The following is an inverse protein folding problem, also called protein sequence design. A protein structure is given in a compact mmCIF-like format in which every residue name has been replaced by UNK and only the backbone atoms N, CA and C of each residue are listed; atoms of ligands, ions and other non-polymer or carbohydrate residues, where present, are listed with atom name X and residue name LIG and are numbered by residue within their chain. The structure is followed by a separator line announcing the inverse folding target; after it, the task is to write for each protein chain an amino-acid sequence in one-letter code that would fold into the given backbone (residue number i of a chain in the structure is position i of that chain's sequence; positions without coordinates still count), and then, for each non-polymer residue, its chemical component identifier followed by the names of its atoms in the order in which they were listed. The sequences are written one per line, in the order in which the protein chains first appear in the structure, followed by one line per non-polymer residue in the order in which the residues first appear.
data_IF_572394459548
#
_entry.id   IF_572394459548
#
_cell.length_a   1.000
_cell.length_b   1.000
_cell.length_c   1.000
_cell.angle_alpha   90.00
_cell.angle_beta   90.00
_cell.angle_gamma   90.00
#
_symmetry.space_group_name_H-M   'P 1'
#
loop_
_entity.id
_entity.type
_entity.pdbx_description
1 polymer ?
#
# COMPACT_ATOMS: atom_id res chain seq x y z
N UNK A 1 -16.41 16.45 -18.61
CA UNK A 1 -15.30 15.10 -17.69
C UNK A 1 -15.85 14.23 -18.51
N UNK A 2 -14.79 13.85 -19.52
CA UNK A 2 -14.86 12.29 -19.99
C UNK A 2 -14.65 11.46 -18.97
N UNK A 3 -15.49 10.09 -18.88
CA UNK A 3 -15.31 9.15 -18.54
C UNK A 3 -14.28 8.50 -18.23
N UNK A 4 -13.11 8.10 -17.53
CA UNK A 4 -11.71 7.03 -17.57
C UNK A 4 -12.22 5.92 -17.86
N UNK A 5 -11.82 5.60 -19.06
CA UNK A 5 -11.75 4.03 -19.77
C UNK A 5 -11.15 3.47 -18.61
N UNK A 6 -11.68 2.45 -17.79
CA UNK A 6 -10.83 1.74 -16.83
C UNK A 6 -10.62 0.30 -17.51
N UNK A 7 -10.90 -0.25 -18.29
CA UNK A 7 -10.85 -1.33 -19.15
C UNK A 7 -10.82 -2.43 -18.33
N UNK A 8 -12.27 -2.55 -18.26
CA UNK A 8 -12.17 -3.68 -16.86
C UNK A 8 -13.03 -4.95 -17.61
N UNK A 9 -12.58 -4.94 -18.80
CA UNK A 9 -12.42 -6.67 -19.28
C UNK A 9 -11.17 -7.59 -19.68
N UNK A 10 -9.85 -6.46 -19.54
CA UNK A 10 -8.32 -6.49 -19.57
C UNK A 10 -7.91 -6.99 -18.11
N UNK A 11 -7.17 -8.01 -17.71
CA UNK A 11 -6.73 -8.06 -16.57
C UNK A 11 -5.97 -7.23 -15.88
N UNK A 12 -5.74 -6.62 -15.34
CA UNK A 12 -4.44 -5.90 -14.55
C UNK A 12 -3.59 -6.11 -13.64
N UNK A 13 -2.35 -6.22 -13.13
CA UNK A 13 -1.48 -6.76 -12.17
C UNK A 13 -1.86 -6.06 -10.78
N UNK A 14 -2.17 -4.95 -10.55
CA UNK A 14 -3.05 -4.35 -9.78
C UNK A 14 -4.10 -4.80 -8.90
N UNK A 15 -4.91 -4.97 -10.18
CA UNK A 15 -6.35 -5.15 -9.48
C UNK A 15 -6.47 -7.15 -9.18
N UNK A 16 -5.28 -7.74 -9.62
CA UNK A 16 -4.99 -9.35 -9.76
C UNK A 16 -4.33 -9.30 -8.39
N UNK A 17 -3.67 -8.10 -7.87
CA UNK A 17 -2.86 -8.18 -6.46
C UNK A 17 -3.99 -7.76 -5.53
N UNK A 18 -4.82 -6.72 -5.56
CA UNK A 18 -5.76 -6.72 -4.75
C UNK A 18 -6.76 -7.61 -4.24
N UNK A 19 -6.90 -8.70 -5.38
CA UNK A 19 -8.12 -9.41 -5.20
C UNK A 19 -7.29 -10.49 -4.59
N UNK A 20 -6.22 -10.77 -4.44
CA UNK A 20 -5.20 -11.79 -3.64
C UNK A 20 -5.00 -11.39 -2.69
N UNK A 21 -4.94 -10.31 -2.14
CA UNK A 21 -4.93 -9.93 -0.50
C UNK A 21 -6.23 -9.55 0.08
N UNK A 22 -7.78 -10.06 -0.86
CA UNK A 22 -8.66 -9.77 -0.58
C UNK A 22 -9.50 -8.90 0.06
N UNK A 23 -8.83 -7.94 -1.43
CA UNK A 23 -9.73 -6.59 -2.07
C UNK A 23 -11.01 -6.58 -2.48
N UNK A 24 -11.55 -5.22 -2.65
CA UNK A 24 -12.40 -5.23 -3.88
C UNK A 24 -12.58 -4.31 -5.00
N UNK A 25 -11.34 -3.75 -4.83
CA UNK A 25 -11.32 -2.82 -6.31
C UNK A 25 -10.32 -3.57 -7.47
N UNK A 26 -11.55 -4.45 -7.94
CA UNK A 26 -11.19 -5.36 -9.12
C UNK A 26 -12.40 -6.01 -9.76
N UNK A 27 -11.83 -5.95 -11.23
CA UNK A 27 -13.20 -6.63 -12.00
C UNK A 27 -13.63 -8.55 -12.44
N UNK A 28 -14.12 -8.37 -12.62
CA UNK A 28 -14.29 -10.10 -13.09
C UNK A 28 -12.92 -10.38 -13.98
N UNK A 29 -12.38 -9.93 -14.90
CA UNK A 29 -11.17 -10.50 -15.49
C UNK A 29 -10.01 -10.42 -14.52
N UNK A 30 -10.02 -9.56 -13.84
CA UNK A 30 -8.77 -9.66 -12.50
C UNK A 30 -9.45 -11.14 -12.18
N UNK A 31 -10.63 -11.17 -11.14
CA UNK A 31 -10.33 -12.63 -10.65
C UNK A 31 -10.61 -13.89 -11.46
N UNK A 32 -10.53 -13.74 -12.61
CA UNK A 32 -10.57 -15.01 -13.45
C UNK A 32 -8.83 -15.23 -13.71
N UNK A 33 -8.32 -14.69 -13.98
CA UNK A 33 -6.51 -14.32 -13.91
C UNK A 33 -5.93 -14.91 -12.81
N UNK A 34 -6.60 -14.35 -11.42
CA UNK A 34 -6.10 -14.91 -10.11
C UNK A 34 -6.71 -15.79 -9.46
N UNK A 35 -8.22 -16.59 -10.15
CA UNK A 35 -8.48 -17.21 -10.03
C UNK A 35 -7.03 -19.02 -10.79
N UNK A 36 -7.04 -18.73 -11.55
CA UNK A 36 -6.05 -19.31 -12.75
C UNK A 36 -4.49 -19.14 -12.47
N UNK A 37 -4.16 -18.32 -12.04
CA UNK A 37 -2.34 -18.04 -11.02
C UNK A 37 -2.87 -19.26 -9.44
N UNK A 38 -4.12 -18.70 -8.65
CA UNK A 38 -4.00 -19.51 -7.40
C UNK A 38 -3.59 -20.86 -7.93
N UNK A 39 -4.50 -21.52 -8.86
CA UNK A 39 -4.06 -22.73 -9.26
C UNK A 39 -3.11 -23.53 -9.46
N UNK A 40 -2.51 -22.55 -9.83
CA UNK A 40 -0.96 -23.09 -10.37
C UNK A 40 0.37 -22.62 -9.06
N UNK A 41 -0.25 -21.84 -8.20
CA UNK A 41 0.66 -21.72 -6.54
C UNK A 41 -0.79 -21.14 -5.59
N UNK A 42 -0.89 -22.29 -4.57
CA UNK A 42 -1.88 -22.27 -4.18
C UNK A 42 -1.16 -21.23 -2.80
N UNK A 43 0.06 -20.75 -2.22
CA UNK A 43 0.65 -20.31 -1.67
C UNK A 43 0.67 -18.45 -2.09
N UNK A 44 0.40 -18.26 -2.64
CA UNK A 44 0.63 -16.93 -3.88
C UNK A 44 0.05 -16.13 -2.69
N UNK A 45 -1.65 -16.44 -1.95
CA UNK A 45 -1.62 -15.46 -1.37
C UNK A 45 -0.97 -14.81 0.05
N UNK A 46 -0.04 -15.77 0.63
CA UNK A 46 0.41 -15.60 1.42
C UNK A 46 1.68 -15.07 1.65
N UNK A 47 2.38 -15.36 0.05
CA UNK A 47 3.49 -14.52 -0.16
C UNK A 47 3.50 -13.33 -0.33
N UNK A 48 2.12 -12.86 -1.08
CA UNK A 48 1.80 -11.62 -0.96
C UNK A 48 1.80 -10.42 -0.14
N UNK A 49 0.65 -11.24 1.25
CA UNK A 49 0.88 -10.22 2.97
C UNK A 49 2.21 -9.95 2.84
N UNK A 50 2.81 -11.59 2.95
CA UNK A 50 4.25 -11.23 3.76
C UNK A 50 5.23 -10.40 3.11
N UNK A 51 4.84 -10.00 1.32
CA UNK A 51 5.56 -9.15 0.56
C UNK A 51 5.37 -7.19 1.24
N UNK A 52 3.83 -7.58 1.32
CA UNK A 52 3.16 -5.87 2.08
C UNK A 52 4.00 -5.62 3.65
N UNK A 53 3.83 -6.85 4.52
CA UNK A 53 4.43 -6.67 5.40
C UNK A 53 6.15 -6.45 5.38
N UNK A 54 6.92 -7.12 4.42
CA UNK A 54 8.00 -6.88 4.38
C UNK A 54 8.57 -5.26 4.49
N UNK A 55 8.11 -4.80 3.42
CA UNK A 55 7.86 -3.29 2.45
C UNK A 55 7.44 -2.48 3.52
N UNK A 56 6.56 -3.03 4.83
CA UNK A 56 6.56 -2.20 5.76
C UNK A 56 7.18 -1.84 7.23
N UNK A 57 8.12 -3.19 7.25
CA UNK A 57 9.07 -2.83 8.29
C UNK A 57 10.67 -2.34 7.60
N UNK A 58 10.56 -2.30 6.39
CA UNK A 58 11.41 -1.85 5.42
C UNK A 58 11.76 -0.51 5.57
N UNK A 59 10.59 0.22 5.11
CA UNK A 59 10.41 1.62 5.69
C UNK A 59 10.44 2.02 6.68
N UNK A 60 10.15 1.52 7.89
CA UNK A 60 10.15 1.74 8.78
C UNK A 60 11.53 1.74 9.12
N UNK A 61 12.20 1.08 9.44
CA UNK A 61 13.61 0.61 9.41
C UNK A 61 14.32 2.00 8.90
N UNK A 62 14.14 2.08 7.68
CA UNK A 62 15.37 3.08 6.73
C UNK A 62 14.62 4.76 7.59
N UNK A 63 13.38 4.58 8.18
CA UNK A 63 12.87 6.49 8.58
C UNK A 63 13.58 6.00 10.25
N UNK A 64 13.55 4.79 10.53
CA UNK A 64 14.01 5.27 12.04
C UNK A 64 15.02 5.13 12.87
N UNK A 65 15.60 4.16 11.85
CA UNK A 65 17.08 3.60 12.13
C UNK A 65 18.45 4.47 11.46
N UNK A 66 17.94 4.63 9.80
CA UNK A 66 18.76 5.18 9.13
C UNK A 66 18.34 6.72 8.66
N UNK A 67 17.77 7.15 9.56
CA UNK A 67 17.54 8.22 8.95
C UNK A 67 17.01 8.96 7.55
N UNK A 68 16.56 7.96 7.07
CA UNK A 68 15.90 8.41 5.70
C UNK A 68 14.85 9.09 5.49
N UNK A 69 14.23 10.34 4.59
CA UNK A 69 13.52 11.32 5.43
C UNK A 69 12.54 11.61 3.47
N UNK A 70 12.61 10.85 2.50
CA UNK A 70 12.23 10.85 1.31
C UNK A 70 12.23 9.08 0.69
N UNK A 71 10.75 9.55 0.46
CA UNK A 71 10.77 7.63 -0.42
C UNK A 71 10.34 7.58 -1.51
N UNK A 72 10.66 7.45 -2.43
CA UNK A 72 9.95 7.07 -3.81
C UNK A 72 9.49 5.39 -3.95
N UNK A 73 7.99 5.46 -3.84
CA UNK A 73 7.54 4.23 -4.58
C UNK A 73 7.10 4.30 -5.53
N UNK A 74 7.88 3.10 -6.43
CA UNK A 74 7.38 3.16 -8.15
C UNK A 74 6.58 2.00 -8.13
N UNK A 75 5.70 1.73 -8.47
CA UNK A 75 4.20 0.50 -8.73
C UNK A 75 3.55 0.30 -6.93
N UNK A 76 3.29 1.44 -5.93
CA UNK A 76 2.39 1.22 -5.15
C UNK A 76 1.51 0.50 -5.14
N UNK A 77 0.80 0.12 -6.07
CA UNK A 77 -0.18 -0.50 -6.71
C UNK A 77 -1.74 -0.19 -6.09
N UNK A 78 -2.87 -0.39 -6.04
CA UNK A 78 -4.20 -0.02 -5.59
C UNK A 78 -3.72 0.02 -3.51
N UNK A 79 -4.49 1.37 -3.09
CA UNK A 79 -4.43 1.50 -2.15
C UNK A 79 -4.96 0.67 -0.75
N UNK A 80 -4.16 -0.64 -1.09
CA UNK A 80 -4.64 -1.25 0.08
C UNK A 80 -4.13 -1.40 1.49
N UNK A 81 -5.23 -1.09 2.68
CA UNK A 81 -4.82 -1.03 4.10
C UNK A 81 -3.71 -2.01 4.80
N UNK A 82 -2.40 -1.77 5.79
CA UNK A 82 -1.90 -0.57 5.49
C UNK A 82 -1.06 0.04 4.45
N UNK A 83 -1.13 0.93 3.57
CA UNK A 83 0.09 1.33 2.81
C UNK A 83 0.86 2.62 3.58
N UNK A 84 1.88 2.51 2.96
CA UNK A 84 3.12 3.31 3.02
C UNK A 84 3.13 4.67 2.56
N UNK A 85 2.10 5.25 1.21
CA UNK A 85 1.76 6.32 0.66
C UNK A 85 0.43 6.82 0.99
N UNK A 86 0.81 7.68 2.00
CA UNK A 86 0.17 9.01 2.11
C UNK A 86 0.96 10.02 1.76
N UNK A 87 0.66 10.82 0.65
CA UNK A 87 1.19 11.78 0.25
C UNK A 87 1.01 13.20 0.91
N UNK A 88 2.06 13.74 1.81
CA UNK A 88 1.79 14.99 1.97
C UNK A 88 2.36 15.96 1.27
N UNK A 89 1.65 17.44 1.18
CA UNK A 89 2.21 18.71 0.28
C UNK A 89 2.16 19.27 1.93
N UNK A 90 3.86 19.90 2.50
CA UNK A 90 3.66 20.11 3.47
C UNK A 90 4.62 21.06 3.23
N UNK A 91 5.17 22.77 3.02
CA UNK A 91 6.44 23.41 3.22
C UNK A 91 7.16 23.06 4.71
N UNK A 92 7.93 23.16 4.80
CA UNK A 92 9.02 23.00 6.08
C UNK A 92 8.89 24.10 7.44
N UNK A 93 8.69 23.45 8.55
CA UNK A 93 8.65 24.44 9.61
C UNK A 93 9.85 24.74 10.07
N UNK A 94 9.75 26.46 9.43
CA UNK A 94 11.21 26.91 11.20
C UNK A 94 10.46 27.38 12.42
N UNK A 95 11.60 26.43 13.29
CA UNK A 95 11.52 26.56 14.54
C UNK A 95 10.33 27.70 15.49
N UNK A 96 9.62 26.95 16.15
CA UNK A 96 8.86 27.47 17.07
C UNK A 96 7.44 27.13 17.57
N UNK A 97 7.93 27.07 19.20
CA UNK A 97 6.98 25.48 19.77
C UNK A 97 5.73 26.63 20.42
N UNK A 98 4.58 25.47 20.48
CA UNK A 98 3.43 26.83 20.85
C UNK A 98 2.46 26.50 20.12
N UNK A 99 0.75 25.60 20.63
CA UNK A 99 0.69 24.93 21.44
C UNK A 99 -0.39 24.40 21.29
N UNK A 100 -1.35 23.21 22.48
CA UNK A 100 -2.26 22.58 22.05
C UNK A 100 -2.14 21.40 21.43
N UNK A 101 -2.52 20.60 21.57
CA UNK A 101 -3.33 19.39 21.65
C UNK A 101 -3.27 18.50 20.07
N UNK A 102 -2.73 16.96 20.33
CA UNK A 102 -3.10 16.14 19.66
C UNK A 102 -1.51 16.72 18.58
N UNK A 103 -0.06 15.59 18.69
CA UNK A 103 0.59 14.67 18.22
C UNK A 103 -0.33 13.66 17.36
N UNK A 104 -0.24 13.95 16.31
CA UNK A 104 -0.79 12.96 15.39
C UNK A 104 0.19 12.29 14.97
N UNK A 105 1.41 12.34 15.37
CA UNK A 105 2.38 11.15 14.78
C UNK A 105 1.54 10.35 14.14
N UNK A 106 2.00 9.99 12.89
CA UNK A 106 1.64 9.04 11.96
C UNK A 106 2.44 7.49 12.60
N UNK A 107 1.99 7.07 13.86
CA UNK A 107 2.69 5.47 14.15
C UNK A 107 1.52 4.79 13.03
N UNK A 108 2.36 3.57 12.30
CA UNK A 108 2.08 2.49 11.78
C UNK A 108 2.37 1.68 13.39
N UNK A 109 1.11 1.59 14.13
CA UNK A 109 1.22 1.18 15.43
C UNK A 109 0.68 -0.63 14.83
N UNK A 110 2.02 -1.09 15.27
CA UNK A 110 2.11 -2.70 15.73
C UNK A 110 1.11 -2.98 15.78
N UNK A 111 -0.03 -3.76 15.17
CA UNK A 111 -1.29 -4.54 15.80
C UNK A 111 -0.71 -5.38 16.92
N UNK A 112 -0.67 -5.31 17.94
CA UNK A 112 -0.13 -6.62 19.16
C UNK A 112 -0.45 -7.99 18.45
N UNK A 113 0.56 -8.68 19.10
CA UNK A 113 -0.23 -10.49 19.25
C UNK A 113 -0.76 -10.55 20.17
#
# INVERSE_FOLDING_TARGET
MSAVDLKSDVPHSARIYDYLLGGKDNFQADREAAAGIAKGSPNLPTSMRANRNYMARVAHYLAAECGFRQFLDVGTGLPTAPTCTRSSRGSPPSRGWSTSTTTRSCWCTPAPC
#
